data_IF_051923307133
#
_entry.id   IF_051923307133
#
_cell.length_a   1.000
_cell.length_b   1.000
_cell.length_c   1.000
_cell.angle_alpha   90.00
_cell.angle_beta   90.00
_cell.angle_gamma   90.00
#
_symmetry.space_group_name_H-M   'P 1'
#
loop_
_entity.id
_entity.type
_entity.pdbx_description
1 polymer ?
#
# COMPACT_ATOMS: atom_id res chain seq x y z
N UNK A 1 13.49 -42.11 10.21
CA UNK A 1 13.66 -40.66 8.67
C UNK A 1 15.05 -40.19 8.22
N UNK A 2 15.12 -40.34 7.45
CA UNK A 2 16.43 -40.46 6.65
C UNK A 2 17.14 -39.33 6.32
N UNK A 3 18.16 -38.75 6.23
CA UNK A 3 18.44 -37.54 6.16
C UNK A 3 18.75 -37.05 4.79
N UNK A 4 18.09 -38.31 3.92
CA UNK A 4 17.76 -37.80 2.28
C UNK A 4 16.58 -36.76 2.26
N UNK A 5 15.52 -37.29 3.04
CA UNK A 5 13.97 -36.55 3.19
C UNK A 5 14.20 -35.39 3.51
N UNK A 6 15.28 -35.17 4.71
CA UNK A 6 15.31 -33.49 4.93
C UNK A 6 16.10 -32.84 4.16
N UNK A 7 17.08 -33.46 3.34
CA UNK A 7 18.06 -32.53 2.23
C UNK A 7 17.25 -32.22 0.55
N UNK A 8 15.97 -33.01 0.57
CA UNK A 8 15.05 -32.64 -0.21
C UNK A 8 13.85 -31.75 0.14
N UNK A 9 13.26 -32.13 1.56
CA UNK A 9 12.55 -30.73 2.05
C UNK A 9 13.18 -29.62 2.23
N UNK A 10 14.80 -29.09 2.57
CA UNK A 10 15.89 -28.11 2.93
C UNK A 10 15.56 -27.29 1.09
N UNK A 11 15.87 -28.66 0.19
CA UNK A 11 15.83 -27.57 -1.39
C UNK A 11 14.56 -27.38 -1.52
N UNK A 12 13.81 -27.72 -1.38
CA UNK A 12 12.08 -27.76 -1.79
C UNK A 12 11.87 -26.18 -0.71
N UNK A 13 12.18 -26.20 0.23
CA UNK A 13 11.81 -24.91 1.05
C UNK A 13 12.70 -23.45 0.00
N UNK A 14 14.36 -23.96 0.12
CA UNK A 14 15.04 -23.16 -0.78
C UNK A 14 14.40 -22.77 -1.97
N UNK A 15 13.80 -23.27 -2.49
CA UNK A 15 13.59 -23.27 -3.99
C UNK A 15 11.52 -22.06 -3.84
N UNK A 16 11.06 -22.72 -2.82
CA UNK A 16 9.87 -22.02 -2.60
C UNK A 16 10.45 -20.29 -1.99
N UNK A 17 11.02 -19.90 -0.92
CA UNK A 17 11.56 -18.75 -0.48
C UNK A 17 12.69 -17.96 -1.71
N UNK A 18 13.15 -19.00 -2.24
CA UNK A 18 13.84 -17.89 -3.65
C UNK A 18 12.65 -17.86 -4.59
N UNK A 19 11.67 -18.09 -4.81
CA UNK A 19 10.67 -18.16 -6.26
C UNK A 19 9.39 -16.48 -5.11
N UNK A 20 9.61 -16.66 -3.88
CA UNK A 20 8.75 -15.64 -3.11
C UNK A 20 9.35 -14.42 -3.09
N UNK A 21 10.90 -14.39 -2.84
CA UNK A 21 12.04 -13.24 -2.84
C UNK A 21 11.84 -12.41 -4.11
N UNK A 22 11.95 -13.33 -5.30
CA UNK A 22 12.22 -12.99 -6.87
C UNK A 22 10.81 -11.96 -7.10
N UNK A 23 9.27 -12.94 -7.15
CA UNK A 23 8.42 -12.36 -6.95
C UNK A 23 7.87 -11.23 -6.31
N UNK A 24 8.21 -10.80 -5.38
CA UNK A 24 8.20 -9.80 -4.30
C UNK A 24 9.43 -8.73 -4.91
N UNK A 25 10.49 -8.93 -5.64
CA UNK A 25 11.39 -8.39 -5.83
C UNK A 25 11.23 -7.55 -7.49
N UNK A 26 10.37 -8.56 -8.07
CA UNK A 26 9.79 -8.17 -9.49
C UNK A 26 8.55 -7.54 -9.39
N UNK A 27 7.75 -7.35 -8.36
CA UNK A 27 6.63 -6.13 -7.86
C UNK A 27 7.10 -4.81 -7.36
N UNK A 28 8.25 -5.05 -6.81
CA UNK A 28 8.77 -3.40 -6.56
C UNK A 28 9.62 -2.89 -7.62
N UNK A 29 10.07 -3.77 -8.52
CA UNK A 29 10.79 -2.65 -9.34
C UNK A 29 9.85 -2.72 -10.24
N UNK A 30 8.71 -3.50 -10.73
CA UNK A 30 7.77 -2.98 -11.66
C UNK A 30 6.76 -1.62 -10.96
N UNK A 31 6.89 -1.53 -9.82
CA UNK A 31 6.00 -0.15 -8.88
C UNK A 31 6.97 0.62 -8.83
N UNK A 32 8.35 0.78 -8.86
CA UNK A 32 9.26 1.94 -8.72
C UNK A 32 9.10 2.20 -10.23
N UNK A 33 8.61 1.43 -11.53
CA UNK A 33 8.68 1.49 -13.25
C UNK A 33 7.76 2.49 -13.44
N UNK A 34 6.96 2.09 -12.67
CA UNK A 34 4.97 2.29 -12.97
C UNK A 34 5.42 4.21 -12.62
N UNK A 35 6.14 4.35 -11.01
CA UNK A 35 5.72 5.69 -10.46
C UNK A 35 6.84 6.53 -11.29
N UNK A 36 8.39 5.98 -11.62
CA UNK A 36 9.17 6.68 -12.66
C UNK A 36 8.33 7.36 -14.08
N UNK A 37 8.18 6.55 -14.45
CA UNK A 37 6.75 7.01 -15.68
C UNK A 37 5.80 7.74 -15.76
N UNK A 38 5.18 7.35 -14.27
CA UNK A 38 4.24 8.72 -13.82
C UNK A 38 4.50 10.20 -13.29
N UNK A 39 6.00 9.65 -12.80
CA UNK A 39 6.58 11.45 -12.64
C UNK A 39 7.12 11.76 -13.93
N UNK A 40 7.26 11.41 -14.45
CA UNK A 40 7.95 11.56 -15.88
C UNK A 40 6.91 12.39 -16.67
N UNK A 41 5.68 11.65 -16.64
CA UNK A 41 4.23 12.17 -17.66
C UNK A 41 3.77 13.34 -16.75
N UNK A 42 3.93 13.43 -15.55
CA UNK A 42 3.02 14.52 -14.08
C UNK A 42 4.25 15.77 -14.88
N UNK A 43 5.80 16.01 -14.61
CA UNK A 43 6.60 16.97 -15.30
C UNK A 43 6.61 17.12 -16.70
N UNK A 44 6.22 16.00 -17.87
CA UNK A 44 5.73 16.62 -18.94
C UNK A 44 4.63 17.29 -19.20
N UNK A 45 3.13 16.99 -18.55
CA UNK A 45 2.44 18.05 -18.40
C UNK A 45 2.65 19.30 -17.84
N UNK A 46 3.09 19.28 -16.96
CA UNK A 46 3.51 20.57 -15.87
C UNK A 46 3.88 21.45 -16.84
N UNK A 47 5.15 20.98 -17.69
CA UNK A 47 6.13 21.68 -18.58
C UNK A 47 5.27 22.09 -20.15
N UNK A 48 4.01 21.71 -20.14
CA UNK A 48 3.47 22.12 -21.18
C UNK A 48 2.26 22.98 -21.08
N UNK A 49 1.91 22.85 -19.43
CA UNK A 49 1.03 24.00 -19.27
C UNK A 49 1.50 25.02 -19.13
N UNK A 50 2.79 24.91 -18.84
CA UNK A 50 3.82 26.39 -18.03
C UNK A 50 3.96 26.91 -19.65
N UNK A 51 4.80 26.45 -20.81
CA UNK A 51 4.64 27.12 -21.69
C UNK A 51 3.28 27.27 -22.40
N UNK A 52 2.62 26.60 -22.19
CA UNK A 52 0.64 27.76 -22.65
C UNK A 52 0.67 28.81 -22.02
N UNK A 53 0.91 29.03 -20.25
CA UNK A 53 0.32 30.49 -19.79
C UNK A 53 1.47 31.51 -20.03
N UNK A 54 3.12 30.71 -20.30
CA UNK A 54 4.07 31.71 -20.32
C UNK A 54 3.98 32.13 -21.46
N UNK A 55 3.95 31.42 -23.04
CA UNK A 55 4.08 31.34 -24.61
C UNK A 55 2.77 31.60 -25.24
N UNK A 56 1.66 31.04 -24.69
CA UNK A 56 0.11 31.02 -25.08
C UNK A 56 0.35 30.24 -26.13
N UNK A 57 1.06 29.51 -26.27
CA UNK A 57 1.29 27.98 -27.17
C UNK A 57 0.24 26.86 -26.51
N UNK A 58 -0.83 26.66 -27.17
CA UNK A 58 -2.13 25.75 -26.64
C UNK A 58 -1.16 24.31 -26.40
N UNK A 59 -1.33 23.88 -25.25
CA UNK A 59 -0.93 22.71 -24.75
C UNK A 59 -1.39 20.91 -25.63
N UNK A 60 -2.64 21.66 -25.87
CA UNK A 60 -3.86 21.31 -27.00
C UNK A 60 -4.01 19.40 -26.32
N UNK A 61 -3.67 18.59 -27.63
CA UNK A 61 -4.12 16.62 -27.77
C UNK A 61 -3.11 15.99 -26.90
N UNK A 62 -1.59 17.00 -26.62
CA UNK A 62 -0.18 15.98 -26.16
C UNK A 62 -0.96 16.39 -24.80
N UNK A 63 -1.60 17.25 -23.99
CA UNK A 63 -1.87 17.30 -22.55
C UNK A 63 -3.05 16.44 -22.09
N UNK A 64 -4.07 16.00 -23.22
CA UNK A 64 -4.94 15.59 -22.85
C UNK A 64 -4.44 13.96 -22.84
N UNK A 65 -3.72 13.30 -23.76
CA UNK A 65 -2.49 12.16 -24.38
C UNK A 65 -2.01 11.80 -23.03
N UNK A 66 -1.32 12.86 -22.32
CA UNK A 66 -0.55 12.73 -21.05
C UNK A 66 -1.88 12.42 -19.56
N UNK A 67 -2.55 13.21 -19.71
CA UNK A 67 -3.51 13.20 -18.47
C UNK A 67 -3.92 11.57 -18.75
N UNK A 68 -4.65 10.91 -19.65
CA UNK A 68 -4.83 10.02 -19.99
C UNK A 68 -4.02 8.68 -19.55
N UNK A 69 -2.74 9.06 -19.86
CA UNK A 69 -1.36 7.96 -19.43
C UNK A 69 -1.32 8.04 -17.76
N UNK A 70 -1.43 9.12 -17.27
CA UNK A 70 -1.09 9.17 -15.74
C UNK A 70 -2.37 8.91 -15.25
N UNK A 71 -3.54 8.80 -15.80
CA UNK A 71 -5.17 8.18 -15.07
C UNK A 71 -4.99 6.83 -15.31
N UNK A 72 -4.01 6.21 -16.31
CA UNK A 72 -4.14 4.81 -16.60
C UNK A 72 -3.00 4.10 -15.57
N UNK A 73 -2.27 4.93 -15.54
CA UNK A 73 -0.87 4.96 -14.73
C UNK A 73 -1.27 4.52 -13.21
N UNK A 74 -2.17 5.26 -13.13
CA UNK A 74 -2.67 5.58 -11.35
C UNK A 74 -3.41 4.54 -10.98
N UNK A 75 -4.48 4.33 -11.83
CA UNK A 75 -5.63 3.40 -11.53
C UNK A 75 -4.68 1.46 -11.81
N UNK A 76 -3.49 1.58 -12.74
CA UNK A 76 -2.61 0.54 -12.65
C UNK A 76 -1.92 0.18 -11.25
N UNK A 77 -1.41 1.38 -10.55
CA UNK A 77 -0.93 1.90 -9.28
C UNK A 77 -1.57 0.98 -7.98
N UNK A 78 -2.84 1.73 -8.14
CA UNK A 78 -3.87 1.23 -7.12
C UNK A 78 -4.57 -0.18 -6.82
N UNK A 79 -4.15 -0.85 -8.45
CA UNK A 79 -4.42 -2.15 -8.30
C UNK A 79 -3.53 -2.88 -8.08
N UNK A 80 -2.45 -2.44 -7.80
CA UNK A 80 -0.88 -3.24 -8.27
C UNK A 80 -0.94 -3.05 -6.08
N UNK A 81 -0.94 -1.83 -5.93
CA UNK A 81 -0.36 -1.79 -4.40
C UNK A 81 -2.07 -2.02 -3.59
N UNK A 82 -3.70 -2.62 -4.18
CA UNK A 82 -4.29 -3.40 -3.66
C UNK A 82 -4.71 -4.94 -3.19
N UNK A 83 -3.22 -5.18 -4.41
CA UNK A 83 -2.94 -6.64 -4.57
C UNK A 83 -1.91 -6.90 -3.47
N UNK A 84 -1.15 -6.12 -3.63
CA UNK A 84 -0.10 -6.28 -2.82
C UNK A 84 -0.28 -6.43 -0.87
N UNK A 85 -1.15 -5.53 -0.68
CA UNK A 85 -2.51 -5.22 0.56
C UNK A 85 -2.34 -6.59 1.31
N UNK A 86 -3.65 -7.25 0.16
CA UNK A 86 -4.85 -8.26 0.09
C UNK A 86 -3.41 -9.50 0.13
N UNK A 87 -2.51 -9.39 -0.30
CA UNK A 87 -1.63 -10.65 0.14
C UNK A 87 -0.50 -10.53 1.58
N UNK A 88 -0.33 -9.15 1.91
CA UNK A 88 -0.19 -8.77 3.26
C UNK A 88 -1.32 -9.20 4.18
N UNK A 89 -2.08 -8.98 4.29
CA UNK A 89 -3.35 -9.81 4.96
C UNK A 89 -3.16 -11.20 5.21
N UNK A 90 -3.50 -11.60 4.20
CA UNK A 90 -3.88 -13.05 3.81
C UNK A 90 -1.91 -13.76 4.43
N UNK A 91 -1.28 -13.23 4.45
CA UNK A 91 -0.37 -13.46 5.13
C UNK A 91 -0.45 -13.77 6.38
N UNK A 92 -0.69 -12.57 6.89
CA UNK A 92 -1.15 -12.12 8.41
C UNK A 92 -1.84 -13.06 9.11
N UNK A 93 -2.99 -13.28 8.62
CA UNK A 93 -3.80 -14.14 8.82
C UNK A 93 -3.91 -15.40 8.58
N UNK A 94 -2.85 -16.19 7.92
CA UNK A 94 -2.29 -17.34 7.88
C UNK A 94 -0.87 -17.76 8.80
N UNK A 95 -0.76 -16.88 9.86
CA UNK A 95 0.29 -16.80 10.42
C UNK A 95 -0.48 -18.15 11.76
N UNK A 96 0.13 -19.30 12.28
CA UNK A 96 -0.40 -19.79 13.25
C UNK A 96 -0.23 -19.31 14.60
N UNK A 97 -1.44 -19.04 15.28
CA UNK A 97 -1.93 -18.89 16.96
C UNK A 97 -1.28 -20.13 17.36
N UNK A 98 0.35 -20.23 17.66
CA UNK A 98 0.88 -20.96 18.63
C UNK A 98 2.11 -20.20 19.61
N UNK A 99 2.12 -20.33 20.90
CA UNK A 99 1.12 -20.70 21.74
C UNK A 99 1.92 -20.46 22.90
N UNK A 100 1.01 -19.57 23.99
CA UNK A 100 1.72 -19.52 25.21
C UNK A 100 3.04 -19.64 26.01
N UNK A 101 3.42 -18.09 26.77
CA UNK A 101 4.71 -18.33 27.36
C UNK A 101 5.42 -17.28 27.96
N UNK A 102 4.73 -15.91 27.97
CA UNK A 102 5.04 -14.81 29.11
C UNK A 102 3.90 -14.09 29.20
N UNK A 103 3.52 -14.50 30.81
CA UNK A 103 2.18 -14.00 31.76
C UNK A 103 3.18 -12.55 32.15
N UNK A 104 2.10 -11.44 31.35
CA UNK A 104 2.19 -10.19 32.72
C UNK A 104 1.45 -10.49 33.33
N UNK A 105 1.90 -10.27 35.02
CA UNK A 105 0.90 -10.47 36.11
C UNK A 105 -0.13 -9.57 35.81
N UNK A 106 -1.53 -10.25 36.24
CA UNK A 106 -2.75 -10.10 35.98
C UNK A 106 -2.60 -8.57 37.28
N UNK A 107 -3.11 -7.37 37.09
CA UNK A 107 -4.09 -7.01 38.10
C UNK A 107 -5.34 -5.85 37.25
N UNK A 108 -6.44 -6.54 38.02
CA UNK A 108 -7.68 -6.19 38.24
C UNK A 108 -7.85 -5.22 37.25
N UNK A 109 -9.19 -5.68 36.17
CA UNK A 109 -10.55 -4.58 36.19
C UNK A 109 -11.39 -4.31 36.84
N UNK A 110 -12.03 -3.52 37.24
CA UNK A 110 -12.36 -2.17 36.43
C UNK A 110 -13.55 -1.45 37.89
N UNK A 111 -13.81 0.03 37.09
CA UNK A 111 -14.93 0.20 36.89
C UNK A 111 -15.23 1.31 35.81
N UNK A 112 -16.32 0.89 35.20
CA UNK A 112 -17.42 1.82 34.81
C UNK A 112 -17.16 3.23 34.70
N UNK A 113 -17.25 4.41 34.08
CA UNK A 113 -17.97 5.69 34.12
C UNK A 113 -18.76 5.99 32.87
N UNK A 114 -19.96 6.39 32.99
CA UNK A 114 -20.53 6.58 31.63
C UNK A 114 -19.78 8.35 31.02
N UNK A 115 -20.51 8.80 30.11
CA UNK A 115 -20.22 10.04 29.54
C UNK A 115 -20.62 10.87 30.27
N UNK A 116 -20.83 12.12 30.15
CA UNK A 116 -21.40 13.10 30.82
C UNK A 116 -21.66 13.77 28.93
N UNK A 117 -22.76 13.21 28.64
CA UNK A 117 -23.57 14.95 27.58
C UNK A 117 -23.57 15.79 28.39
N UNK A 118 -22.87 16.69 27.50
CA UNK A 118 -22.90 18.40 27.63
C UNK A 118 -23.84 18.54 26.86
N UNK A 119 -24.82 18.90 27.07
CA UNK A 119 -25.95 19.76 26.68
C UNK A 119 -25.57 21.04 26.47
N UNK A 120 -25.95 21.88 24.89
CA UNK A 120 -25.40 23.54 24.93
C UNK A 120 -26.39 24.72 25.61
N UNK A 121 -25.58 25.53 26.33
CA UNK A 121 -26.60 26.99 26.45
C UNK A 121 -27.03 27.46 25.24
N UNK A 122 -28.13 27.70 24.93
CA UNK A 122 -29.04 28.15 24.37
C UNK A 122 -29.53 29.59 25.17
N UNK A 123 -29.41 30.17 24.37
CA UNK A 123 -30.35 31.89 24.53
C UNK A 123 -29.59 33.02 25.51
N UNK A 124 -30.12 34.25 25.83
CA UNK A 124 -30.58 34.62 24.79
C UNK A 124 -29.96 36.18 24.32
N UNK A 125 -30.38 37.05 23.41
CA UNK A 125 -30.32 38.11 23.30
C UNK A 125 -30.67 39.14 24.17
N UNK A 126 -29.56 40.23 24.37
CA UNK A 126 -30.51 41.61 24.68
C UNK A 126 -29.23 42.41 24.06
#
# INVERSE_FOLDING_TARGET
MGFMDKFKNAAQEVAVEAKKVTAQAQGKVEETQLKRKMDAAAKELGYLIHQERVKGVAAGSEADRLIASITSLEAEMARAAAETRAKQDAAHAQAPPDSTGYEPPSSSTPPTSTPPTSTPPTSPER
#
